data_IF_960974692644
#
_entry.id   IF_960974692644
#
_cell.length_a   1.000
_cell.length_b   1.000
_cell.length_c   1.000
_cell.angle_alpha   90.00
_cell.angle_beta   90.00
_cell.angle_gamma   90.00
#
_symmetry.space_group_name_H-M   'P 1'
#
loop_
_entity.id
_entity.type
_entity.pdbx_description
1 polymer ?
#
# COMPACT_ATOMS: atom_id res chain seq x y z
N UNK A 1 1.40 -5.74 5.68
CA UNK A 1 1.18 -7.49 5.49
C UNK A 1 1.55 -7.66 6.97
N UNK A 2 0.57 -9.22 7.33
CA UNK A 2 1.07 -9.78 8.32
C UNK A 2 1.93 -11.15 8.05
N UNK A 3 1.62 -11.40 6.84
CA UNK A 3 2.12 -12.71 6.65
C UNK A 3 2.66 -13.10 4.71
N UNK A 4 3.24 -13.44 4.77
CA UNK A 4 3.82 -13.59 3.03
C UNK A 4 3.63 -15.08 2.60
N UNK A 5 3.05 -16.02 3.39
CA UNK A 5 2.61 -17.25 3.27
C UNK A 5 2.09 -17.46 1.95
N UNK A 6 0.67 -16.64 2.11
CA UNK A 6 -0.65 -17.09 0.86
C UNK A 6 0.50 -16.38 -0.49
N UNK A 7 1.05 -15.22 -0.54
CA UNK A 7 1.58 -14.68 -1.84
C UNK A 7 2.78 -15.55 -2.44
N UNK A 8 3.39 -16.29 -1.47
CA UNK A 8 3.97 -17.27 -1.63
C UNK A 8 4.14 -18.44 -2.46
N UNK A 9 2.89 -18.82 -1.92
CA UNK A 9 2.22 -20.01 -2.74
C UNK A 9 1.62 -19.72 -3.85
N UNK A 10 1.56 -18.69 -4.05
CA UNK A 10 0.37 -18.19 -5.23
C UNK A 10 1.25 -18.02 -6.19
N UNK A 11 2.65 -17.64 -5.91
CA UNK A 11 3.24 -17.05 -6.97
C UNK A 11 3.50 -15.59 -7.14
N UNK A 12 2.98 -14.77 -6.63
CA UNK A 12 2.36 -13.44 -6.94
C UNK A 12 3.69 -12.24 -6.28
N UNK A 13 4.83 -13.01 -5.77
CA UNK A 13 5.79 -12.43 -5.04
C UNK A 13 6.86 -12.47 -5.49
N UNK A 14 7.79 -11.63 -5.96
CA UNK A 14 9.17 -11.68 -6.58
C UNK A 14 9.81 -12.77 -5.16
N UNK A 15 10.98 -13.72 -5.68
CA UNK A 15 12.37 -14.42 -4.82
C UNK A 15 12.00 -13.60 -3.81
N UNK A 16 12.96 -12.08 -4.08
CA UNK A 16 13.90 -11.56 -2.93
C UNK A 16 12.43 -11.01 -1.78
N UNK A 17 11.50 -10.69 -2.18
CA UNK A 17 10.20 -10.83 -1.27
C UNK A 17 9.91 -11.84 -0.16
N UNK A 18 9.74 -12.97 -1.28
CA UNK A 18 9.81 -14.54 -0.59
C UNK A 18 10.96 -14.85 0.53
N UNK A 19 11.95 -14.07 0.41
CA UNK A 19 12.95 -14.33 1.34
C UNK A 19 12.63 -13.87 2.85
N UNK A 20 11.79 -12.53 2.50
CA UNK A 20 11.82 -11.68 3.63
C UNK A 20 10.64 -12.21 4.96
N UNK A 21 9.99 -13.39 4.03
CA UNK A 21 8.70 -13.72 4.68
C UNK A 21 9.33 -15.07 5.85
N UNK A 22 10.51 -15.36 5.82
CA UNK A 22 11.42 -16.40 6.68
C UNK A 22 11.53 -15.41 8.42
N UNK A 23 11.49 -14.73 7.89
CA UNK A 23 11.67 -13.81 9.30
C UNK A 23 10.91 -13.41 10.50
N UNK A 24 10.57 -13.98 11.71
CA UNK A 24 9.50 -14.25 11.98
C UNK A 24 9.33 -12.70 12.90
N UNK A 25 8.16 -11.86 13.40
CA UNK A 25 7.91 -10.88 13.76
C UNK A 25 7.81 -9.44 12.74
N UNK A 26 8.39 -9.90 11.51
CA UNK A 26 8.28 -8.56 10.60
C UNK A 26 6.87 -8.45 9.86
N UNK A 27 6.87 -6.97 9.77
CA UNK A 27 5.42 -7.16 8.79
C UNK A 27 5.88 -6.14 7.06
N UNK A 28 6.45 -7.13 6.48
CA UNK A 28 6.75 -6.56 5.25
C UNK A 28 5.61 -5.65 4.49
N UNK A 29 6.58 -4.50 3.97
CA UNK A 29 6.26 -3.41 3.29
C UNK A 29 6.54 -3.82 1.32
N UNK A 30 5.49 -4.28 1.03
CA UNK A 30 5.59 -4.77 -0.27
C UNK A 30 4.57 -3.26 -1.34
N UNK A 31 5.70 -2.97 -2.18
CA UNK A 31 5.70 -2.12 -3.47
C UNK A 31 4.57 -3.08 -4.93
N UNK A 32 4.54 -2.67 -5.61
CA UNK A 32 3.91 -2.92 -7.15
C UNK A 32 4.18 -1.75 -8.04
N UNK A 33 5.33 -2.02 -8.64
CA UNK A 33 5.68 -1.74 -9.84
C UNK A 33 6.04 -2.16 -11.21
N UNK A 34 4.66 -2.84 -11.45
CA UNK A 34 5.10 -3.78 -12.48
C UNK A 34 4.01 -5.18 -12.19
N UNK A 35 4.30 -6.29 -13.15
CA UNK A 35 3.28 -7.44 -12.79
C UNK A 35 3.04 -8.23 -10.79
N UNK A 36 4.28 -7.82 -10.39
CA UNK A 36 4.58 -8.74 -9.06
C UNK A 36 5.02 -8.06 -7.85
N UNK A 37 4.10 -8.13 -6.49
CA UNK A 37 5.07 -7.84 -5.51
C UNK A 37 6.37 -7.69 -5.46
N UNK A 38 7.02 -6.57 -5.12
CA UNK A 38 8.16 -6.51 -4.89
C UNK A 38 8.36 -6.00 -3.16
N UNK A 39 9.93 -6.46 -2.82
CA UNK A 39 10.12 -6.27 -1.96
C UNK A 39 10.72 -4.17 -1.59
N UNK A 40 9.78 -3.59 -0.66
CA UNK A 40 10.35 -2.04 -0.19
C UNK A 40 11.01 -1.85 1.01
N UNK A 41 10.69 -2.90 1.94
CA UNK A 41 11.18 -2.32 3.43
C UNK A 41 10.95 -3.50 4.11
N UNK A 42 11.32 -3.82 5.18
CA UNK A 42 11.24 -4.72 6.30
C UNK A 42 11.13 -3.59 7.57
N UNK A 43 9.72 -3.71 8.11
CA UNK A 43 9.44 -3.03 9.41
C UNK A 43 9.46 -3.97 10.47
N UNK A 44 9.46 -3.47 11.70
CA UNK A 44 8.95 -3.84 13.06
C UNK A 44 7.92 -3.77 13.53
N UNK A 45 7.03 -4.29 13.34
CA UNK A 45 5.58 -3.88 13.76
C UNK A 45 4.97 -3.16 12.63
N UNK A 46 3.27 -3.40 12.88
CA UNK A 46 2.25 -2.42 12.09
C UNK A 46 2.69 -0.96 11.99
N UNK A 47 2.84 -0.32 13.11
CA UNK A 47 3.61 1.38 13.23
C UNK A 47 4.40 1.86 12.37
N UNK A 48 5.38 1.16 12.72
CA UNK A 48 6.72 0.96 11.69
C UNK A 48 6.45 0.49 10.33
N UNK A 49 5.64 -0.18 9.96
CA UNK A 49 5.49 -0.66 8.85
C UNK A 49 4.50 0.86 8.18
N UNK A 50 3.66 1.43 8.91
CA UNK A 50 2.43 2.28 8.35
C UNK A 50 3.35 3.71 8.16
N UNK A 51 4.18 4.01 9.42
CA UNK A 51 5.12 5.19 8.67
C UNK A 51 6.04 5.02 7.84
N UNK A 52 6.56 4.53 7.36
CA UNK A 52 7.22 3.52 6.04
C UNK A 52 6.41 4.03 5.04
N UNK A 53 5.17 3.30 4.60
CA UNK A 53 4.31 3.60 3.88
C UNK A 53 3.93 5.20 3.65
N UNK A 54 3.62 5.71 4.73
CA UNK A 54 3.56 7.75 4.46
C UNK A 54 4.56 7.85 4.05
N UNK A 55 5.53 7.65 4.29
CA UNK A 55 7.47 8.33 3.57
C UNK A 55 7.33 8.37 2.78
N UNK A 56 7.35 6.89 2.23
CA UNK A 56 7.42 6.30 0.54
C UNK A 56 6.15 6.76 -0.42
N UNK A 57 5.34 7.07 0.04
CA UNK A 57 3.85 7.95 -0.55
C UNK A 57 4.40 9.56 -0.80
N UNK A 58 4.77 9.87 0.20
CA UNK A 58 5.17 11.40 0.13
C UNK A 58 6.07 11.74 -0.86
N UNK A 59 7.18 10.54 -0.55
CA UNK A 59 8.46 10.77 -1.67
C UNK A 59 7.78 10.88 -2.96
N UNK A 60 7.07 10.03 -3.28
CA UNK A 60 6.43 9.70 -4.67
C UNK A 60 5.87 10.97 -5.26
N UNK A 61 5.02 11.51 -4.18
CA UNK A 61 3.96 13.29 -4.26
C UNK A 61 5.18 13.86 -4.73
N UNK A 62 6.48 14.02 -3.86
CA UNK A 62 7.30 14.95 -4.41
C UNK A 62 8.24 14.61 -5.26
N UNK A 63 8.56 13.84 -5.79
CA UNK A 63 9.44 13.27 -6.91
C UNK A 63 8.73 13.09 -8.17
N UNK A 64 7.82 11.80 -7.83
CA UNK A 64 7.11 11.11 -9.49
C UNK A 64 6.26 11.47 -9.66
N UNK A 65 5.41 12.21 -9.18
CA UNK A 65 3.73 12.86 -9.07
C UNK A 65 4.03 14.49 -8.86
N UNK A 66 5.11 14.90 -8.95
CA UNK A 66 5.51 16.04 -8.37
C UNK A 66 4.23 17.56 -9.46
N UNK A 67 4.52 16.86 -11.06
CA UNK A 67 4.12 17.70 -11.85
C UNK A 67 2.31 17.17 -11.86
N UNK A 68 2.29 16.61 -10.90
CA UNK A 68 0.29 16.18 -10.94
C UNK A 68 0.01 16.55 -9.46
N UNK A 69 0.58 16.90 -8.93
CA UNK A 69 0.92 16.89 -7.09
C UNK A 69 0.15 18.19 -6.47
N UNK A 70 0.03 19.16 -7.57
CA UNK A 70 0.21 20.50 -7.52
C UNK A 70 -1.04 20.65 -8.46
N UNK A 71 -1.48 20.33 -9.24
CA UNK A 71 -2.51 20.55 -9.82
C UNK A 71 -3.96 20.17 -9.58
N UNK A 72 -4.31 19.53 -7.95
CA UNK A 72 -5.16 19.36 -7.64
C UNK A 72 -5.85 17.71 -8.37
N UNK A 73 -4.84 16.97 -8.94
CA UNK A 73 -5.86 16.25 -9.92
C UNK A 73 -4.94 14.78 -9.55
N UNK A 74 -4.62 14.80 -7.74
CA UNK A 74 -4.36 12.99 -7.50
C UNK A 74 -5.17 12.72 -6.45
N UNK A 75 -5.05 11.82 -6.74
CA UNK A 75 -6.51 10.81 -6.24
C UNK A 75 -5.95 9.79 -5.11
N UNK A 76 -5.93 9.71 -3.85
CA UNK A 76 -5.80 8.74 -2.62
C UNK A 76 -6.63 7.50 -2.44
N UNK A 77 -6.19 6.43 -2.35
CA UNK A 77 -6.28 4.96 -2.09
C UNK A 77 -6.12 4.49 -1.21
N UNK A 78 -6.75 4.06 0.01
CA UNK A 78 -6.29 2.82 1.60
C UNK A 78 -6.91 2.05 0.94
N UNK A 79 -6.76 0.78 1.40
CA UNK A 79 -7.02 -0.80 0.72
C UNK A 79 -7.32 -1.21 2.05
N UNK A 80 -7.46 -2.63 2.31
CA UNK A 80 -7.60 -3.36 3.38
C UNK A 80 -7.80 -4.96 3.13
N UNK A 81 -7.65 -5.78 4.32
CA UNK A 81 -8.31 -7.05 3.95
C UNK A 81 -8.77 -6.88 5.61
N UNK A 82 -9.79 -7.62 6.30
CA UNK A 82 -10.36 -8.10 7.35
C UNK A 82 -10.55 -7.27 8.46
N UNK A 83 -9.45 -6.32 9.17
CA UNK A 83 -9.69 -5.31 10.34
C UNK A 83 -10.54 -4.43 9.90
N UNK A 84 -11.41 -3.60 9.78
CA UNK A 84 -11.86 -2.63 9.60
C UNK A 84 -11.69 -1.61 10.24
N UNK A 85 -11.49 -1.95 11.37
CA UNK A 85 -11.34 -0.82 12.62
C UNK A 85 -9.82 -0.26 12.38
N UNK A 86 -8.66 -1.17 12.37
CA UNK A 86 -7.67 -0.74 12.28
C UNK A 86 -7.39 -0.08 10.83
N UNK A 87 -8.13 -0.71 9.35
CA UNK A 87 -8.30 0.02 8.38
C UNK A 87 -9.13 1.32 8.45
N UNK A 88 -10.05 1.72 9.15
CA UNK A 88 -10.57 2.98 9.92
C UNK A 88 -9.46 4.07 10.47
N UNK A 89 -8.46 3.71 11.42
CA UNK A 89 -7.61 4.25 12.08
C UNK A 89 -6.44 4.65 10.74
N UNK A 90 -5.96 3.65 9.89
CA UNK A 90 -4.88 3.97 8.34
C UNK A 90 -5.62 5.17 7.70
N UNK A 91 -7.22 5.22 7.78
CA UNK A 91 -7.32 5.74 6.62
C UNK A 91 -7.50 7.57 7.51
N UNK A 92 -7.49 7.43 8.36
CA UNK A 92 -7.37 8.95 8.90
C UNK A 92 -6.09 9.56 9.35
N UNK A 93 -4.80 8.32 9.21
CA UNK A 93 -3.45 8.93 9.18
C UNK A 93 -3.34 9.51 8.00
N UNK A 94 -3.60 8.44 6.61
CA UNK A 94 -3.48 8.82 5.50
C UNK A 94 -4.09 10.24 4.95
N UNK A 95 -5.20 10.40 5.56
CA UNK A 95 -6.24 11.96 5.14
C UNK A 95 -5.24 12.81 6.11
N UNK A 96 -4.76 12.83 7.42
CA UNK A 96 -4.30 13.79 8.22
C UNK A 96 -2.88 14.36 7.50
N UNK A 97 -2.32 13.19 6.85
CA UNK A 97 -1.02 12.92 5.73
C UNK A 97 -1.25 14.13 4.59
N UNK A 98 -2.13 14.06 3.73
CA UNK A 98 -2.50 14.14 2.62
C UNK A 98 -3.71 14.62 2.55
N UNK A 99 -3.90 16.06 3.37
CA UNK A 99 -5.49 16.87 3.52
C UNK A 99 -6.13 17.23 2.23
N UNK A 100 -5.20 17.74 0.99
CA UNK A 100 -4.97 18.10 0.13
C UNK A 100 -6.06 17.42 -0.86
N UNK A 101 -5.59 15.85 -0.88
CA UNK A 101 -6.15 15.03 -2.26
C UNK A 101 -7.33 14.45 -1.80
N UNK A 102 -7.75 13.67 -2.90
CA UNK A 102 -9.15 13.01 -3.18
C UNK A 102 -8.99 11.77 -2.46
N UNK A 103 -9.47 11.54 -1.26
CA UNK A 103 -9.48 10.21 -0.58
C UNK A 103 -11.06 9.09 -1.01
N UNK A 104 -10.36 7.79 -0.99
CA UNK A 104 -11.27 7.17 -1.33
C UNK A 104 -10.91 5.31 -0.52
N UNK A 105 -11.77 4.72 0.45
CA UNK A 105 -11.20 3.37 0.96
C UNK A 105 -12.06 2.25 1.06
N UNK A 106 -11.37 1.63 0.48
CA UNK A 106 -12.23 -0.22 -0.05
C UNK A 106 -12.04 -1.14 1.12
N UNK A 107 -12.61 -2.32 0.72
CA UNK A 107 -11.99 -3.42 0.76
C UNK A 107 -11.45 -4.18 -0.57
N UNK A 108 -9.95 -4.43 -0.49
CA UNK A 108 -9.24 -5.35 -0.86
C UNK A 108 -10.53 -6.58 -1.78
N UNK A 109 -10.49 -6.89 -2.88
CA UNK A 109 -11.23 -7.85 -3.68
C UNK A 109 -10.95 -9.09 -2.69
N UNK A 110 -12.36 -10.41 -3.11
CA UNK A 110 -11.76 -11.56 -2.25
C UNK A 110 -10.81 -12.25 -3.08
N UNK A 111 -10.07 -11.87 -4.51
CA UNK A 111 -9.61 -12.92 -5.12
C UNK A 111 -8.11 -12.52 -4.47
N UNK A 112 -7.89 -11.03 -4.45
CA UNK A 112 -6.88 -10.48 -4.12
C UNK A 112 -6.64 -10.91 -2.35
N UNK A 113 -7.39 -11.19 -1.39
CA UNK A 113 -7.57 -11.09 -0.19
C UNK A 113 -7.09 -12.55 -0.20
N UNK A 114 -7.59 -13.59 -0.90
CA UNK A 114 -6.96 -14.56 -0.84
C UNK A 114 -5.51 -14.99 -1.08
N UNK A 115 -4.79 -14.37 -1.93
CA UNK A 115 -3.35 -14.22 -1.91
C UNK A 115 -2.14 -13.27 -1.03
N UNK A 116 -2.88 -12.53 -0.33
CA UNK A 116 -2.60 -11.73 0.42
C UNK A 116 -2.51 -11.65 2.16
N UNK A 117 -3.98 -12.64 2.30
CA UNK A 117 -4.32 -12.82 3.87
C UNK A 117 -4.93 -11.68 4.53
N UNK A 118 -5.31 -12.00 5.97
CA UNK A 118 -5.96 -10.85 6.50
C UNK A 118 -4.75 -10.13 7.26
N UNK A 119 -5.83 -8.87 7.48
CA UNK A 119 -4.99 -8.15 8.35
C UNK A 119 -3.98 -7.14 7.30
N UNK A 120 -3.84 -6.95 5.84
CA UNK A 120 -3.48 -6.37 4.83
C UNK A 120 -4.01 -4.83 4.98
N UNK A 121 -2.61 -4.04 4.68
CA UNK A 121 -3.12 -2.41 4.95
C UNK A 121 -2.97 -1.72 3.31
N UNK A 122 -3.09 -1.12 2.36
CA UNK A 122 -2.38 -0.63 1.25
C UNK A 122 -2.77 0.50 1.04
N UNK A 123 -1.92 1.64 0.66
CA UNK A 123 -2.41 3.03 -0.02
C UNK A 123 -1.55 2.75 -1.46
N UNK A 124 -2.23 3.33 -1.92
CA UNK A 124 -2.33 3.77 -3.73
C UNK A 124 -2.42 5.34 -3.96
N UNK A 125 -2.14 5.63 -4.97
CA UNK A 125 -2.03 6.95 -5.84
C UNK A 125 -2.29 6.70 -7.01
N UNK A 126 -2.89 7.45 -7.34
CA UNK A 126 -3.32 7.81 -9.56
C UNK A 126 -3.22 9.31 -9.27
N UNK A 127 -3.20 10.00 -10.90
CA UNK A 127 -3.64 11.00 -11.19
C UNK A 127 -4.74 10.85 -12.06
N UNK A 128 -5.50 11.81 -11.89
CA UNK A 128 -6.79 11.82 -13.34
C UNK A 128 -5.90 12.27 -14.24
N UNK A 129 -6.68 11.55 -15.30
CA UNK A 129 -6.32 11.53 -16.87
C UNK A 129 -6.83 12.35 -17.71
N UNK A 130 -6.63 13.76 -18.05
CA UNK A 130 -7.45 13.92 -18.98
C UNK A 130 -8.46 13.51 -19.83
N UNK A 131 -9.71 13.26 -20.31
CA UNK A 131 -10.01 12.65 -21.71
C UNK A 131 -9.53 13.46 -22.74
N UNK A 132 -9.19 12.28 -23.60
CA UNK A 132 -8.15 12.86 -25.13
C UNK A 132 -9.95 13.56 -25.92
N UNK A 133 -9.66 14.95 -25.85
CA UNK A 133 -10.61 15.73 -26.81
C UNK A 133 -10.14 14.95 -28.14
#
# INVERSE_FOLDING_TARGET
LETLKYLKKGGRITPAAAAIGTMLKLNPVLQIQGEKLDAYAKARGKASAKKIMLKAMKEDMEKRFADYADTGRMHIEVAYTGNVEEAKEWAEAVKEAFPQFDFHMDPLSLSVACHIGYGSLAIATSAYVPEAE
#
